data_IF_212398432331
#
_entry.id   IF_212398432331
#
_cell.length_a   1.000
_cell.length_b   1.000
_cell.length_c   1.000
_cell.angle_alpha   90.00
_cell.angle_beta   90.00
_cell.angle_gamma   90.00
#
_symmetry.space_group_name_H-M   'P 1'
#
loop_
_entity.id
_entity.type
_entity.pdbx_description
1 polymer ?
#
# COMPACT_ATOMS: atom_id res chain seq x y z
N UNK A 1 -27.19 -77.47 51.92
CA UNK A 1 -26.07 -77.39 53.07
C UNK A 1 -26.42 -75.28 52.54
N UNK A 2 -26.60 -74.89 53.58
CA UNK A 2 -27.10 -73.45 53.30
C UNK A 2 -26.43 -72.31 53.50
N UNK A 3 -25.34 -71.13 53.25
CA UNK A 3 -25.55 -70.01 53.62
C UNK A 3 -25.57 -68.79 52.85
N UNK A 4 -26.22 -68.45 53.67
CA UNK A 4 -26.72 -66.98 53.19
C UNK A 4 -25.04 -65.87 53.75
N UNK A 5 -25.65 -64.73 53.17
CA UNK A 5 -24.85 -63.30 53.76
C UNK A 5 -23.36 -63.18 53.04
N UNK A 6 -23.35 -61.86 52.98
CA UNK A 6 -23.57 -60.16 53.25
C UNK A 6 -23.75 -59.42 52.22
N UNK A 7 -24.69 -58.44 52.00
CA UNK A 7 -25.10 -57.31 51.14
C UNK A 7 -23.81 -56.01 52.28
N UNK A 8 -22.97 -55.41 51.48
CA UNK A 8 -22.46 -54.15 51.62
C UNK A 8 -23.14 -53.13 50.40
N UNK A 9 -23.60 -52.34 50.72
CA UNK A 9 -24.19 -51.40 49.99
C UNK A 9 -22.74 -50.38 50.14
N UNK A 10 -22.07 -50.03 48.94
CA UNK A 10 -21.14 -49.18 48.95
C UNK A 10 -21.64 -47.78 48.19
N UNK A 11 -22.33 -46.44 48.49
CA UNK A 11 -22.48 -45.31 47.81
C UNK A 11 -21.57 -44.75 47.36
N UNK A 12 -21.90 -43.76 46.00
CA UNK A 12 -21.27 -42.99 45.28
C UNK A 12 -19.65 -43.23 45.05
N UNK A 13 -19.29 -41.97 43.88
CA UNK A 13 -19.47 -40.89 42.84
C UNK A 13 -19.70 -41.22 41.77
N UNK A 14 -20.82 -40.33 40.81
CA UNK A 14 -20.33 -40.08 39.34
C UNK A 14 -19.77 -38.59 39.37
N UNK A 15 -18.75 -38.83 38.45
CA UNK A 15 -18.02 -37.62 38.39
C UNK A 15 -17.59 -37.85 36.27
N UNK A 16 -18.96 -37.21 36.21
CA UNK A 16 -19.07 -36.67 34.59
C UNK A 16 -17.38 -35.90 34.46
N UNK A 17 -16.23 -35.79 34.23
CA UNK A 17 -15.58 -34.87 33.74
C UNK A 17 -15.74 -35.11 32.52
N UNK A 18 -16.91 -33.58 31.94
CA UNK A 18 -17.41 -33.22 30.94
C UNK A 18 -16.08 -32.48 30.93
N UNK A 19 -14.68 -32.59 30.30
CA UNK A 19 -13.66 -31.87 29.53
C UNK A 19 -14.16 -31.07 28.53
N UNK A 20 -15.31 -29.58 28.65
CA UNK A 20 -15.88 -29.02 27.16
C UNK A 20 -14.32 -27.90 26.94
N UNK A 21 -13.71 -28.72 26.12
CA UNK A 21 -12.37 -28.68 25.44
C UNK A 21 -13.00 -27.06 24.57
N UNK A 22 -12.71 -26.02 25.19
CA UNK A 22 -12.90 -24.70 24.27
C UNK A 22 -12.27 -25.22 22.97
N UNK A 23 -12.61 -25.54 21.95
CA UNK A 23 -11.84 -25.73 20.44
C UNK A 23 -11.39 -24.26 20.43
N UNK A 24 -10.33 -23.50 20.22
CA UNK A 24 -10.11 -22.20 20.31
C UNK A 24 -9.90 -22.32 18.48
N UNK A 25 -10.54 -21.91 17.76
CA UNK A 25 -10.21 -22.08 16.24
C UNK A 25 -8.76 -21.58 16.28
N UNK A 26 -7.63 -22.52 16.00
CA UNK A 26 -6.68 -21.48 15.84
C UNK A 26 -6.83 -21.00 13.96
N UNK A 27 -6.57 -19.52 13.80
CA UNK A 27 -6.94 -18.70 12.79
C UNK A 27 -6.22 -19.73 11.65
N UNK A 28 -6.93 -19.75 10.89
CA UNK A 28 -6.79 -20.34 9.58
C UNK A 28 -6.22 -19.32 8.76
N UNK A 29 -5.64 -18.72 8.60
CA UNK A 29 -4.61 -18.17 7.83
C UNK A 29 -3.28 -18.13 7.55
N UNK A 30 -3.06 -19.57 7.14
CA UNK A 30 -1.57 -20.24 6.55
C UNK A 30 -1.19 -19.84 5.72
N UNK A 31 -1.31 -17.94 5.24
CA UNK A 31 -0.97 -17.51 4.27
C UNK A 31 1.24 -17.18 4.49
N UNK A 32 1.63 -18.02 3.44
CA UNK A 32 3.37 -17.68 3.37
C UNK A 32 3.13 -16.14 2.95
N UNK A 33 4.30 -15.56 3.66
CA UNK A 33 4.61 -14.03 2.91
C UNK A 33 5.49 -14.52 2.03
N UNK A 34 5.14 -13.73 0.68
CA UNK A 34 5.99 -14.13 -0.26
C UNK A 34 7.74 -13.88 -0.23
N UNK A 35 8.76 -14.55 -1.11
CA UNK A 35 9.65 -14.39 -1.31
C UNK A 35 10.29 -13.30 -2.06
N UNK A 36 9.88 -11.95 -2.38
CA UNK A 36 9.60 -11.00 -3.23
C UNK A 36 11.18 -10.02 -2.36
N UNK A 37 11.80 -9.58 -3.57
CA UNK A 37 12.79 -8.47 -2.64
C UNK A 37 12.09 -7.38 -2.21
N UNK A 38 12.42 -6.00 -1.60
CA UNK A 38 11.73 -5.21 -1.04
C UNK A 38 12.41 -4.07 -2.28
N UNK A 39 11.69 -3.03 -2.52
CA UNK A 39 12.35 -2.26 -3.11
C UNK A 39 13.47 -1.04 -2.70
N UNK A 40 13.87 -1.14 -1.50
CA UNK A 40 15.06 -0.82 -0.76
C UNK A 40 16.11 -1.91 -1.18
N UNK A 41 16.35 -3.03 -1.55
CA UNK A 41 16.87 -3.63 -2.32
C UNK A 41 17.17 -3.86 -3.45
N UNK A 42 16.60 -2.65 -4.01
CA UNK A 42 16.87 -2.18 -5.80
C UNK A 42 17.64 -1.50 -5.79
N UNK A 43 18.56 -2.03 -7.00
CA UNK A 43 19.81 -0.63 -7.48
C UNK A 43 18.09 0.06 -8.46
N UNK A 44 18.31 1.50 -8.53
CA UNK A 44 17.44 2.04 -9.30
C UNK A 44 17.70 2.51 -10.90
N UNK A 45 16.73 2.36 -11.86
CA UNK A 45 17.51 2.08 -13.33
C UNK A 45 17.34 3.61 -13.80
N UNK A 46 17.31 3.94 -14.79
CA UNK A 46 16.28 5.18 -15.29
C UNK A 46 14.65 4.93 -15.30
N UNK A 47 14.66 6.34 -14.56
CA UNK A 47 13.10 6.97 -14.92
C UNK A 47 12.42 6.93 -16.24
N UNK A 48 11.26 6.08 -15.68
CA UNK A 48 10.44 5.94 -17.12
C UNK A 48 9.12 6.64 -17.35
N UNK A 49 9.18 7.17 -18.71
CA UNK A 49 7.42 7.61 -18.92
C UNK A 49 6.72 7.05 -18.35
N UNK A 50 6.08 5.99 -17.83
CA UNK A 50 5.37 5.02 -16.93
C UNK A 50 5.57 5.21 -15.55
N UNK A 51 6.69 5.95 -14.63
CA UNK A 51 6.55 6.09 -13.23
C UNK A 51 5.07 6.62 -13.11
N UNK A 52 4.46 6.47 -11.69
CA UNK A 52 3.45 7.09 -11.08
C UNK A 52 2.88 5.86 -9.71
N UNK A 53 1.90 6.05 -9.83
CA UNK A 53 0.78 5.07 -9.16
C UNK A 53 0.13 4.69 -10.09
N UNK A 54 -0.19 2.99 -9.96
CA UNK A 54 -1.06 2.51 -10.81
C UNK A 54 -2.39 1.16 -9.92
N UNK A 55 -3.05 1.39 -10.85
CA UNK A 55 -4.19 0.31 -10.26
C UNK A 55 -4.19 -0.92 -11.36
N UNK A 56 -3.59 -2.15 -10.69
CA UNK A 56 -3.82 -3.40 -11.37
C UNK A 56 -5.24 -4.05 -11.53
N UNK A 57 -5.87 -3.78 -12.45
CA UNK A 57 -7.62 -3.52 -12.66
C UNK A 57 -8.11 -4.67 -12.29
N UNK A 58 -7.69 -5.97 -12.56
CA UNK A 58 -7.94 -7.29 -12.34
C UNK A 58 -8.38 -7.74 -10.69
N UNK A 59 -7.36 -6.99 -10.26
CA UNK A 59 -7.39 -7.22 -8.56
C UNK A 59 -7.87 -6.22 -7.76
N UNK A 60 -7.73 -5.02 -8.27
CA UNK A 60 -8.16 -3.89 -7.30
C UNK A 60 -7.12 -3.04 -6.80
N UNK A 61 -5.64 -3.81 -6.86
CA UNK A 61 -4.54 -3.21 -5.80
C UNK A 61 -3.91 -2.63 -6.42
N UNK A 62 -3.46 -1.53 -5.95
CA UNK A 62 -2.14 -0.45 -6.63
C UNK A 62 -0.65 -1.01 -6.48
N UNK A 63 0.17 -0.91 -6.96
CA UNK A 63 1.90 -0.65 -7.37
C UNK A 63 2.13 0.90 -8.13
N UNK A 64 3.29 1.27 -7.44
CA UNK A 64 4.18 2.21 -7.67
C UNK A 64 5.21 1.69 -9.08
N UNK A 65 5.31 2.43 -9.99
CA UNK A 65 5.90 2.37 -10.82
C UNK A 65 7.05 3.38 -10.49
N UNK A 66 8.96 2.88 -10.57
CA UNK A 66 9.23 4.22 -10.10
C UNK A 66 11.19 3.36 -10.66
N UNK A 67 11.98 4.17 -11.62
CA UNK A 67 13.10 3.73 -11.87
C UNK A 67 13.06 2.65 -12.10
N UNK A 68 12.43 2.26 -13.69
CA UNK A 68 12.51 0.79 -13.74
C UNK A 68 12.16 -0.43 -13.03
N UNK A 69 11.35 -0.07 -12.02
CA UNK A 69 10.96 -1.14 -10.96
C UNK A 69 9.07 -0.70 -10.53
N UNK A 70 8.50 -1.70 -10.40
CA UNK A 70 7.11 -1.52 -10.00
C UNK A 70 7.07 -2.68 -8.68
N UNK A 71 6.85 -1.83 -7.55
CA UNK A 71 6.30 -2.48 -6.26
C UNK A 71 5.07 -2.37 -5.77
N UNK A 72 4.39 -3.19 -4.74
CA UNK A 72 3.21 -2.97 -4.26
C UNK A 72 2.83 -1.85 -3.24
N UNK A 73 1.99 -1.37 -3.50
CA UNK A 73 1.06 -0.18 -2.62
C UNK A 73 0.63 -1.11 -1.69
N UNK A 74 -0.52 -1.97 -1.85
CA UNK A 74 -1.72 -2.58 -1.42
C UNK A 74 -1.14 -4.09 -1.08
N UNK A 75 -1.04 -5.02 -0.20
CA UNK A 75 -0.90 -6.00 0.09
C UNK A 75 -2.37 -6.86 -0.72
N UNK A 76 -1.79 -8.37 -1.10
CA UNK A 76 -2.93 -9.22 -1.46
C UNK A 76 -2.31 -10.05 -1.78
N UNK A 77 -2.98 -11.34 -2.02
CA UNK A 77 -2.77 -12.55 -1.77
C UNK A 77 -2.32 -13.71 -3.23
N UNK A 78 -1.47 -13.56 -3.45
CA UNK A 78 -1.22 -14.57 -4.99
C UNK A 78 -1.42 -16.11 -5.26
N UNK A 79 -1.94 -16.49 -5.95
CA UNK A 79 -2.46 -17.73 -5.96
C UNK A 79 -3.23 -18.86 -4.73
N UNK A 80 -3.92 -18.05 -3.98
CA UNK A 80 -4.50 -18.51 -2.49
C UNK A 80 -3.36 -18.72 -1.39
N UNK A 81 -2.00 -18.34 -1.39
CA UNK A 81 -0.90 -19.00 -0.63
C UNK A 81 -0.05 -17.75 -0.52
N UNK A 82 0.74 -17.02 -1.29
CA UNK A 82 1.60 -16.07 -1.21
C UNK A 82 1.23 -15.01 -0.78
N UNK A 83 1.50 -14.42 0.13
CA UNK A 83 1.23 -12.86 0.63
C UNK A 83 1.81 -11.96 0.34
N UNK A 84 1.66 -10.94 -1.10
CA UNK A 84 2.51 -10.54 -1.37
C UNK A 84 2.31 -8.97 -0.09
N UNK A 85 3.26 -8.23 0.11
CA UNK A 85 3.64 -7.15 1.09
C UNK A 85 3.65 -5.74 0.13
N UNK A 86 3.01 -4.37 1.01
CA UNK A 86 4.07 -3.26 0.64
C UNK A 86 5.43 -3.55 0.43
N UNK A 87 5.44 -2.49 -0.62
CA UNK A 87 7.43 -2.59 -0.74
C UNK A 87 8.09 -3.73 -1.56
N UNK A 88 6.96 -4.81 -1.81
CA UNK A 88 7.66 -6.14 -2.64
C UNK A 88 7.70 -5.40 -3.99
N UNK A 89 8.78 -5.98 -4.47
CA UNK A 89 8.93 -5.61 -5.91
C UNK A 89 7.87 -6.68 -6.42
N UNK A 90 7.32 -6.32 -7.47
CA UNK A 90 6.64 -7.28 -7.94
C UNK A 90 6.68 -7.54 -9.69
N UNK A 91 7.41 -6.12 -9.92
CA UNK A 91 7.95 -6.41 -11.46
C UNK A 91 9.51 -5.50 -11.29
N UNK A 92 10.15 -6.37 -12.40
CA UNK A 92 11.86 -5.54 -12.08
C UNK A 92 12.10 -5.12 -13.61
N UNK A 93 13.52 -4.15 -13.68
CA UNK A 93 14.11 -4.12 -14.62
C UNK A 93 13.52 -3.73 -15.96
N UNK A 94 12.29 -3.08 -15.44
CA UNK A 94 11.57 -2.40 -16.95
C UNK A 94 12.27 -1.39 -17.51
N UNK A 95 12.28 -1.18 -18.59
CA UNK A 95 12.80 -0.87 -19.72
C UNK A 95 11.99 -0.32 -21.08
N UNK A 96 12.19 0.99 -21.85
CA UNK A 96 11.04 1.11 -22.61
C UNK A 96 12.17 0.90 -23.71
N UNK A 97 11.00 0.07 -25.01
CA UNK A 97 11.85 -0.46 -26.56
C UNK A 97 11.35 1.05 -27.60
N UNK A 98 12.41 0.76 -28.23
CA UNK A 98 12.06 1.89 -29.30
C UNK A 98 11.02 2.23 -29.70
N UNK A 99 9.46 1.56 -30.11
CA UNK A 99 8.25 1.85 -29.94
C UNK A 99 7.49 2.13 -29.32
N UNK A 100 8.21 2.82 -27.92
CA UNK A 100 7.63 3.06 -26.98
C UNK A 100 6.75 2.02 -26.40
N UNK A 101 6.56 0.64 -26.05
CA UNK A 101 6.65 -0.05 -25.46
C UNK A 101 7.39 -0.08 -24.18
N UNK A 102 7.37 -0.77 -23.49
CA UNK A 102 7.89 -1.77 -21.78
C UNK A 102 8.02 -2.82 -22.41
N UNK A 103 9.41 -3.21 -21.25
CA UNK A 103 9.95 -4.81 -21.10
C UNK A 103 9.79 -4.87 -19.54
N UNK A 104 9.77 -5.86 -19.00
CA UNK A 104 10.03 -6.62 -17.21
C UNK A 104 9.80 -7.67 -17.51
N UNK A 105 10.07 -8.06 -15.91
CA UNK A 105 10.14 -9.31 -15.22
C UNK A 105 9.28 -9.64 -14.39
N UNK A 106 7.85 -9.69 -14.32
CA UNK A 106 7.19 -10.40 -13.45
C UNK A 106 7.33 -11.28 -12.69
N UNK A 107 7.44 -10.95 -11.21
CA UNK A 107 7.97 -11.81 -10.08
C UNK A 107 6.46 -13.13 -9.85
N UNK A 108 5.78 -12.23 -9.36
CA UNK A 108 4.71 -13.01 -9.04
C UNK A 108 4.07 -14.26 -10.35
N UNK A 109 4.48 -14.24 -11.28
CA UNK A 109 4.48 -14.86 -12.29
C UNK A 109 5.57 -15.25 -12.86
N UNK A 110 6.51 -14.97 -12.25
CA UNK A 110 7.75 -16.32 -12.58
C UNK A 110 8.12 -15.86 -14.51
N UNK A 111 7.83 -14.81 -14.96
CA UNK A 111 7.47 -14.43 -16.56
C UNK A 111 8.37 -12.99 -17.00
N UNK A 112 8.33 -13.25 -18.33
CA UNK A 112 8.80 -11.67 -19.02
C UNK A 112 7.08 -11.36 -18.87
N UNK A 113 6.93 -9.83 -19.00
CA UNK A 113 6.11 -9.27 -19.44
C UNK A 113 6.12 -7.62 -20.30
N UNK A 114 5.61 -7.78 -21.73
CA UNK A 114 5.64 -6.87 -22.19
C UNK A 114 4.27 -5.47 -21.78
N UNK A 115 4.72 -4.06 -22.09
CA UNK A 115 3.68 -3.99 -22.00
C UNK A 115 3.27 -2.41 -23.26
N UNK A 116 2.27 -2.89 -23.54
CA UNK A 116 1.99 -1.62 -24.43
C UNK A 116 0.60 -0.27 -23.96
N UNK A 117 0.70 0.57 -24.57
CA UNK A 117 -0.54 1.50 -24.44
C UNK A 117 -1.32 1.33 -25.07
N UNK A 118 -2.57 1.78 -24.24
CA UNK A 118 -3.98 1.04 -25.04
C UNK A 118 -4.39 2.62 -25.46
N UNK A 119 -4.31 3.35 -24.25
CA UNK A 119 -4.65 4.53 -24.57
C UNK A 119 -3.50 5.61 -23.66
N UNK A 120 -4.14 7.00 -23.27
CA UNK A 120 -2.97 7.79 -22.70
C UNK A 120 -3.24 7.19 -20.85
N UNK A 121 -4.10 6.66 -19.99
CA UNK A 121 -4.11 6.74 -19.14
C UNK A 121 -4.01 4.83 -18.55
N UNK A 122 -4.34 3.85 -19.49
CA UNK A 122 -4.37 2.61 -19.71
C UNK A 122 -2.67 1.92 -19.70
N UNK A 123 -2.08 1.19 -19.58
CA UNK A 123 -1.18 -0.48 -20.05
C UNK A 123 -1.90 -1.25 -19.98
N UNK A 124 -1.10 -1.90 -20.97
CA UNK A 124 -2.00 -3.51 -21.13
C UNK A 124 -0.57 -4.08 -20.80
N UNK A 125 -0.35 -4.98 -19.78
CA UNK A 125 0.70 -6.35 -19.72
C UNK A 125 0.19 -7.21 -20.01
N UNK A 126 0.88 -8.13 -21.00
CA UNK A 126 1.44 -9.16 -21.77
C UNK A 126 2.30 -10.10 -21.10
N UNK A 127 2.34 -11.22 -20.48
CA UNK A 127 3.23 -12.42 -19.29
C UNK A 127 3.69 -13.25 -21.13
N UNK A 128 4.40 -13.50 -21.10
CA UNK A 128 5.26 -15.05 -21.66
C UNK A 128 5.64 -15.87 -20.84
N UNK A 129 4.94 -16.23 -19.55
CA UNK A 129 4.45 -17.47 -18.61
C UNK A 129 3.95 -18.80 -19.25
N UNK A 130 4.45 -19.75 -18.65
CA UNK A 130 3.22 -21.10 -19.05
C UNK A 130 2.27 -20.93 -19.36
N UNK A 131 1.52 -20.14 -18.58
CA UNK A 131 0.03 -19.57 -18.48
C UNK A 131 0.27 -18.14 -18.83
N UNK A 132 -0.11 -17.11 -20.02
CA UNK A 132 0.07 -16.50 -20.29
C UNK A 132 -1.27 -15.37 -19.73
N UNK A 133 -0.85 -14.62 -19.06
CA UNK A 133 -1.69 -13.42 -18.34
C UNK A 133 -1.69 -11.80 -19.40
N UNK A 134 -2.89 -11.78 -18.99
CA UNK A 134 -3.34 -10.51 -19.77
C UNK A 134 -3.89 -9.19 -18.57
N UNK A 135 -3.58 -8.36 -18.21
CA UNK A 135 -3.82 -6.99 -17.22
C UNK A 135 -3.43 -5.73 -17.70
N UNK A 136 -4.64 -5.10 -16.99
CA UNK A 136 -3.83 -4.00 -17.22
C UNK A 136 -4.01 -2.97 -15.97
N UNK A 137 -2.98 -2.24 -16.11
CA UNK A 137 -2.56 -0.92 -15.18
C UNK A 137 -3.45 0.28 -15.44
N UNK A 138 -4.33 0.78 -14.51
CA UNK A 138 -4.95 2.24 -14.31
C UNK A 138 -4.30 3.02 -13.80
N UNK A 139 -4.19 4.37 -14.72
CA UNK A 139 -3.14 5.36 -13.99
C UNK A 139 -3.91 5.56 -12.77
N UNK A 140 -3.29 6.27 -11.52
CA UNK A 140 -4.19 6.29 -10.30
C UNK A 140 -3.89 8.09 -10.38
N UNK A 141 -4.63 9.36 -10.46
CA UNK A 141 -4.38 10.29 -10.83
C UNK A 141 -4.18 11.11 -8.96
N UNK A 142 -3.89 12.25 -8.75
CA UNK A 142 -3.38 12.96 -7.56
C UNK A 142 -2.56 12.67 -6.91
N UNK A 143 -1.30 11.16 -7.06
CA UNK A 143 -0.15 11.10 -6.21
C UNK A 143 0.82 11.56 -7.18
N UNK A 144 0.77 13.10 -7.16
CA UNK A 144 1.94 13.83 -7.01
C UNK A 144 2.67 13.21 -6.07
N UNK A 145 4.43 13.22 -6.84
CA UNK A 145 5.44 12.88 -5.99
C UNK A 145 5.93 13.70 -5.01
N UNK A 146 5.39 14.25 -4.27
CA UNK A 146 5.31 15.51 -3.37
C UNK A 146 5.40 14.68 -2.09
N UNK A 147 6.57 13.78 -2.26
CA UNK A 147 7.00 13.28 -0.22
C UNK A 147 8.20 14.00 -0.33
N UNK A 148 8.21 15.23 -0.09
CA UNK A 148 8.67 15.96 0.84
C UNK A 148 8.40 17.07 1.80
N UNK A 149 7.32 16.21 2.56
CA UNK A 149 6.76 16.40 4.25
C UNK A 149 8.05 16.72 5.03
N UNK A 150 8.91 17.27 4.92
CA UNK A 150 10.16 17.57 5.78
C UNK A 150 9.33 17.99 7.03
N UNK A 151 9.00 17.47 8.13
CA UNK A 151 8.52 17.74 9.21
C UNK A 151 8.65 19.29 10.04
N UNK A 152 9.54 20.00 9.47
CA UNK A 152 10.31 21.22 9.88
C UNK A 152 9.68 22.40 8.76
N UNK A 153 9.22 21.97 7.89
CA UNK A 153 8.40 23.41 6.91
C UNK A 153 6.81 23.82 7.54
N UNK A 154 6.91 24.31 8.94
CA UNK A 154 6.05 25.39 9.26
C UNK A 154 5.80 26.42 8.44
N UNK A 155 5.46 26.33 7.59
CA UNK A 155 5.21 27.59 6.51
C UNK A 155 3.74 28.19 7.17
N UNK A 156 4.20 28.67 8.59
CA UNK A 156 2.80 29.57 8.52
C UNK A 156 2.63 30.92 7.80
N UNK A 157 2.16 30.83 6.62
CA UNK A 157 1.27 32.18 6.11
C UNK A 157 -0.20 31.81 5.51
N UNK A 158 -0.75 31.63 6.78
CA UNK A 158 -2.21 32.18 6.71
C UNK A 158 -1.84 33.67 7.14
N UNK A 159 -1.90 33.85 5.41
CA UNK A 159 -2.33 35.82 5.45
C UNK A 159 -3.62 36.22 5.98
N UNK A 160 -3.80 36.24 7.40
CA UNK A 160 -5.31 36.90 7.78
C UNK A 160 -5.02 38.30 7.70
N UNK A 161 -5.63 38.29 6.78
CA UNK A 161 -6.85 40.12 6.30
C UNK A 161 -6.55 41.47 8.07
N UNK A 162 -5.42 41.77 8.42
CA UNK A 162 -5.66 43.01 8.91
C UNK A 162 -6.57 43.79 8.45
N UNK A 163 -7.51 44.33 8.90
CA UNK A 163 -8.76 45.41 8.42
C UNK A 163 -7.37 46.31 8.72
N UNK A 164 -6.72 47.39 7.26
CA UNK A 164 -6.30 48.64 7.28
C UNK A 164 -6.98 49.52 8.38
N UNK A 165 -6.72 50.20 9.81
CA UNK A 165 -7.04 50.79 10.69
C UNK A 165 -6.38 51.96 10.18
N UNK A 166 -7.80 52.99 9.22
CA UNK A 166 -7.70 54.26 8.84
C UNK A 166 -7.22 55.25 10.41
N UNK A 167 -5.59 55.49 10.01
CA UNK A 167 -5.14 56.59 10.91
C UNK A 167 -6.12 57.91 10.88
N UNK A 168 -5.99 58.50 12.20
CA UNK A 168 -7.23 59.92 12.17
C UNK A 168 -6.06 60.78 11.07
N UNK A 169 -6.64 61.32 10.60
CA UNK A 169 -6.25 62.69 9.55
C UNK A 169 -6.48 63.93 10.65
N UNK A 170 -4.84 63.69 11.08
CA UNK A 170 -4.39 64.98 12.37
C UNK A 170 -4.55 66.83 11.58
N UNK A 171 -5.92 66.83 11.40
CA UNK A 171 -6.41 68.28 11.07
C UNK A 171 -5.56 69.34 12.05
N UNK A 172 -4.01 69.27 12.32
CA UNK A 172 -3.94 70.48 13.44
C UNK A 172 -2.97 71.58 12.90
N UNK A 173 -3.46 72.84 12.54
CA UNK A 173 -3.40 73.79 11.64
C UNK A 173 -2.43 74.78 12.72
N UNK A 174 -1.24 73.96 12.97
CA UNK A 174 -0.53 75.07 13.86
C UNK A 174 0.53 75.90 13.63
N UNK A 175 0.09 77.48 12.70
CA UNK A 175 0.71 78.32 12.23
C UNK A 175 1.96 78.93 12.82
N UNK A 176 2.43 78.91 11.76
CA UNK A 176 3.98 79.53 11.96
C UNK A 176 4.46 81.06 12.73
N UNK A 177 4.42 80.85 14.01
CA UNK A 177 5.10 82.30 14.69
C UNK A 177 7.09 82.64 14.35
N UNK A 178 7.34 82.86 13.93
CA UNK A 178 8.53 83.21 13.96
C UNK A 178 8.62 84.81 15.14
N UNK A 179 9.99 84.69 15.91
CA UNK A 179 10.57 85.71 16.68
C UNK A 179 11.74 85.90 16.22
N UNK A 180 11.92 86.92 15.96
CA UNK A 180 12.60 88.40 15.41
C UNK A 180 14.69 88.03 16.39
#
# INVERSE_FOLDING_TARGET
MTCLTAKRLSLVAVASLALGGIAVPAPADAQVRAMLPTIDQMEPLQALPIDGMWEVREIGKRIVIENGHAYAEDSWVHMMLFRIEPDQVVIKNIRELADGGFVGQDLPLMAGVTFEWIDEETLQGRTDGSIPVVYHLDRVDGFDAEYSDNPWDTDTSEEDDVPLMELPENDNDEEYVEPW
#
